data_IF_456175171266
#
_entry.id   IF_456175171266
#
_cell.length_a   1.000
_cell.length_b   1.000
_cell.length_c   1.000
_cell.angle_alpha   90.00
_cell.angle_beta   90.00
_cell.angle_gamma   90.00
#
_symmetry.space_group_name_H-M   'P 1'
#
loop_
_entity.id
_entity.type
_entity.pdbx_description
1 polymer ?
#
# COMPACT_ATOMS: atom_id res chain seq x y z
N UNK A 1 -14.60 7.81 7.46
CA UNK A 1 -14.31 6.99 6.89
C UNK A 1 -15.22 5.80 8.90
N UNK A 2 -14.07 6.05 9.30
CA UNK A 2 -14.11 5.64 10.70
C UNK A 2 -15.39 6.43 11.83
N UNK A 3 -16.08 7.66 11.05
CA UNK A 3 -17.29 8.15 11.87
C UNK A 3 -18.28 7.21 11.17
N UNK A 4 -18.23 6.85 10.09
CA UNK A 4 -19.52 5.90 9.45
C UNK A 4 -19.37 4.76 10.36
N UNK A 5 -18.15 3.91 9.94
CA UNK A 5 -18.14 1.92 10.12
C UNK A 5 -17.33 2.13 10.79
N UNK A 6 -18.10 1.13 12.46
CA UNK A 6 -17.26 1.01 13.67
C UNK A 6 -16.04 1.44 14.46
N UNK A 7 -16.23 2.84 14.35
CA UNK A 7 -15.06 3.58 14.68
C UNK A 7 -13.61 3.12 14.46
N UNK A 8 -13.32 2.56 13.54
CA UNK A 8 -12.31 1.94 13.16
C UNK A 8 -11.57 1.17 14.44
N UNK A 9 -12.08 0.27 14.99
CA UNK A 9 -11.67 -0.37 16.32
C UNK A 9 -10.57 -1.25 15.69
N UNK A 10 -9.75 -1.37 16.42
CA UNK A 10 -8.11 -2.26 16.33
C UNK A 10 -8.55 -4.15 16.42
N UNK A 11 -9.70 -4.25 17.45
CA UNK A 11 -9.65 -5.19 17.99
C UNK A 11 -9.93 -6.48 17.00
N UNK A 12 -10.83 -6.70 15.89
CA UNK A 12 -10.84 -7.15 14.66
C UNK A 12 -10.05 -7.24 13.73
N UNK A 13 -9.27 -6.43 13.46
CA UNK A 13 -8.48 -6.17 12.37
C UNK A 13 -7.33 -7.33 12.20
N UNK A 14 -6.89 -7.44 13.50
CA UNK A 14 -5.32 -8.91 13.58
C UNK A 14 -5.89 -9.78 12.46
N UNK A 15 -7.29 -10.11 12.30
CA UNK A 15 -7.34 -11.62 11.36
C UNK A 15 -8.13 -10.99 10.33
N UNK A 16 -8.09 -9.81 9.85
CA UNK A 16 -8.34 -9.16 8.23
C UNK A 16 -6.07 -9.07 7.90
N UNK A 17 -5.97 -8.54 8.44
CA UNK A 17 -4.41 -8.47 8.54
C UNK A 17 -3.68 -9.74 7.81
N UNK A 18 -3.92 -11.08 8.64
CA UNK A 18 -3.23 -11.93 8.22
C UNK A 18 -3.64 -12.53 7.34
N UNK A 19 -4.81 -12.27 6.24
CA UNK A 19 -5.18 -12.20 5.12
C UNK A 19 -4.59 -11.51 3.90
N UNK A 20 -3.95 -10.10 4.35
CA UNK A 20 -3.70 -9.03 3.71
C UNK A 20 -2.27 -8.75 3.49
N UNK A 21 -1.48 -9.20 2.40
CA UNK A 21 0.07 -8.99 1.90
C UNK A 21 0.15 -7.14 1.45
N UNK A 22 0.32 -6.62 2.55
CA UNK A 22 0.72 -5.16 2.92
C UNK A 22 1.64 -4.77 2.52
N UNK A 23 2.10 -4.01 1.96
CA UNK A 23 3.61 -3.45 1.43
C UNK A 23 4.62 -2.61 3.35
N UNK A 24 5.59 -3.52 4.02
CA UNK A 24 6.20 -2.90 4.63
C UNK A 24 7.47 -2.55 4.56
N UNK A 25 8.24 -1.48 5.01
CA UNK A 25 9.51 -1.36 4.76
C UNK A 25 10.16 -1.71 6.49
N UNK A 26 11.31 -3.05 6.13
CA UNK A 26 12.25 -3.44 6.75
C UNK A 26 13.38 -3.00 7.00
N UNK A 27 14.33 -3.15 7.92
CA UNK A 27 15.93 -2.72 7.82
C UNK A 27 16.86 -3.16 6.95
N UNK A 28 16.17 -4.71 5.95
CA UNK A 28 16.94 -4.67 5.12
C UNK A 28 16.95 -4.39 3.80
N UNK A 29 15.70 -3.52 3.75
CA UNK A 29 15.24 -2.54 2.68
C UNK A 29 16.46 -0.93 2.62
N UNK A 30 17.11 -0.61 3.70
CA UNK A 30 18.00 0.27 3.48
C UNK A 30 17.51 1.21 3.61
N UNK A 31 16.44 1.49 3.84
CA UNK A 31 15.09 2.90 4.00
C UNK A 31 15.75 3.32 5.40
N UNK A 32 16.08 2.71 6.54
CA UNK A 32 16.47 3.68 7.51
C UNK A 32 18.00 4.15 7.94
N UNK A 33 17.84 5.06 8.49
CA UNK A 33 18.98 5.37 9.17
C UNK A 33 20.18 4.77 9.42
N UNK A 34 20.09 4.01 10.13
CA UNK A 34 21.27 3.07 9.98
C UNK A 34 20.81 1.56 9.13
N UNK A 35 22.04 1.40 8.05
CA UNK A 35 22.31 0.42 6.57
C UNK A 35 21.54 1.40 5.96
N UNK A 36 21.77 2.41 5.51
CA UNK A 36 20.84 3.20 4.86
C UNK A 36 21.48 2.62 3.08
N UNK A 37 20.93 2.36 2.48
CA UNK A 37 21.13 2.40 0.70
C UNK A 37 20.19 2.62 -0.08
N UNK A 38 20.91 3.95 -0.59
CA UNK A 38 19.74 4.50 -1.94
C UNK A 38 19.13 3.52 -2.76
N UNK A 39 20.19 2.91 -3.21
CA UNK A 39 19.76 2.10 -4.19
C UNK A 39 18.35 1.00 -3.88
N UNK A 40 18.94 -0.07 -2.88
CA UNK A 40 17.95 -0.97 -2.23
C UNK A 40 16.58 0.26 -1.74
N UNK A 41 16.69 1.04 -1.35
CA UNK A 41 15.47 1.63 -0.53
C UNK A 41 14.88 1.88 -1.82
N UNK A 42 15.24 2.66 -2.78
CA UNK A 42 14.29 3.21 -4.01
C UNK A 42 13.74 2.93 -4.62
N UNK A 43 14.29 1.00 -4.73
CA UNK A 43 13.87 -0.31 -5.55
C UNK A 43 12.75 -0.54 -4.61
N UNK A 44 13.03 -0.99 -3.10
CA UNK A 44 11.82 -1.22 -2.37
C UNK A 44 11.01 -0.45 -2.30
N UNK A 45 11.30 0.72 -2.20
CA UNK A 45 9.65 2.42 -2.46
C UNK A 45 9.21 2.06 -3.43
N UNK A 46 9.84 1.67 -4.61
CA UNK A 46 9.28 2.06 -6.51
C UNK A 46 8.00 0.18 -6.09
N UNK A 47 8.58 -0.61 -5.74
CA UNK A 47 8.57 -1.88 -6.03
C UNK A 47 6.66 -2.19 -4.92
N UNK A 48 6.74 -1.41 -3.33
CA UNK A 48 5.64 -0.87 -2.74
C UNK A 48 4.69 -0.21 -3.02
N UNK A 49 4.98 0.75 -3.54
CA UNK A 49 4.19 1.47 -4.56
C UNK A 49 3.35 0.81 -5.43
N UNK A 50 4.09 -0.20 -6.53
CA UNK A 50 3.63 -0.61 -7.26
C UNK A 50 2.20 -2.03 -6.90
N UNK A 51 2.65 -2.49 -5.47
CA UNK A 51 2.13 -2.96 -5.42
C UNK A 51 0.78 -2.46 -4.34
N UNK A 52 0.97 -1.24 -3.96
CA UNK A 52 -0.03 -0.47 -3.46
C UNK A 52 -0.97 -0.50 -4.77
N UNK A 53 -0.99 -0.18 -5.74
CA UNK A 53 -1.97 0.37 -6.77
C UNK A 53 -2.96 -0.76 -7.06
N UNK A 54 -2.63 -1.75 -6.79
CA UNK A 54 -3.65 -2.98 -6.73
C UNK A 54 -4.54 -2.92 -5.90
N UNK A 55 -4.18 -2.89 -4.16
CA UNK A 55 -5.14 -2.09 -3.65
C UNK A 55 -5.78 -1.02 -3.75
N UNK A 56 -5.07 0.07 -4.18
CA UNK A 56 -5.88 1.18 -5.02
C UNK A 56 -6.91 0.95 -5.10
N UNK A 57 -6.43 0.96 -6.73
CA UNK A 57 -7.93 -0.04 -7.57
C UNK A 57 -8.97 -0.86 -6.91
N UNK A 58 -8.62 -2.05 -5.90
CA UNK A 58 -10.17 -2.36 -4.75
C UNK A 58 -10.90 -1.05 -4.10
N UNK A 59 -9.79 -0.15 -3.39
CA UNK A 59 -10.32 1.01 -2.77
C UNK A 59 -11.38 1.80 -3.64
N UNK A 60 -11.60 2.18 -4.93
CA UNK A 60 -11.34 2.57 -6.02
C UNK A 60 -12.75 2.02 -6.06
N UNK A 61 -12.59 1.04 -6.36
CA UNK A 61 -14.08 0.24 -6.90
C UNK A 61 -15.09 -0.05 -5.60
N UNK A 62 -14.68 0.04 -4.69
CA UNK A 62 -15.38 -0.54 -3.45
C UNK A 62 -15.73 0.43 -2.62
N UNK A 63 -15.29 1.99 -2.59
CA UNK A 63 -15.57 2.81 -1.40
C UNK A 63 -16.80 3.50 -1.72
N UNK A 64 -17.92 3.40 -0.60
CA UNK A 64 -18.86 4.22 -0.99
C UNK A 64 -18.65 5.46 -0.26
N UNK A 65 -17.55 5.79 0.40
CA UNK A 65 -17.74 7.48 0.62
C UNK A 65 -17.27 8.47 -0.28
N UNK A 66 -16.26 9.44 -0.40
CA UNK A 66 -15.88 10.23 -1.27
C UNK A 66 -14.80 9.63 -2.26
N UNK A 67 -16.09 9.41 -3.07
CA UNK A 67 -15.25 8.72 -4.77
C UNK A 67 -14.09 9.50 -5.16
N UNK A 68 -13.89 10.90 -5.52
CA UNK A 68 -13.44 11.96 -5.56
C UNK A 68 -11.71 11.90 -5.03
N UNK A 69 -12.12 11.43 -3.82
CA UNK A 69 -10.67 11.18 -2.79
C UNK A 69 -10.41 9.99 -3.03
N UNK A 70 -10.62 8.62 -3.01
CA UNK A 70 -10.55 7.59 -3.52
C UNK A 70 -9.82 7.66 -4.81
N UNK A 71 -10.17 7.90 -6.11
CA UNK A 71 -9.91 8.47 -7.02
C UNK A 71 -8.51 9.54 -7.13
N UNK A 72 -8.68 10.43 -6.40
CA UNK A 72 -7.27 11.17 -6.33
C UNK A 72 -6.00 10.54 -6.05
N UNK A 73 -6.36 9.99 -4.39
CA UNK A 73 -5.25 9.11 -4.19
C UNK A 73 -4.75 7.93 -5.13
N UNK A 74 -5.80 7.07 -5.32
CA UNK A 74 -5.32 6.24 -6.90
C UNK A 74 -4.41 7.18 -7.40
N UNK A 75 -4.38 8.11 -8.31
CA UNK A 75 -3.45 8.82 -9.60
C UNK A 75 -2.75 9.51 -8.97
N UNK A 76 -2.73 10.16 -8.11
CA UNK A 76 -1.14 10.57 -7.21
C UNK A 76 -0.31 9.54 -7.11
N UNK A 77 -0.87 8.41 -6.65
CA UNK A 77 0.19 7.33 -6.16
C UNK A 77 1.11 6.87 -7.46
N UNK A 78 -0.08 6.44 -8.45
CA UNK A 78 0.56 6.00 -9.78
C UNK A 78 1.26 7.59 -10.45
N UNK A 79 1.20 8.54 -10.53
CA UNK A 79 1.95 9.73 -11.05
C UNK A 79 3.53 9.50 -9.75
N UNK A 80 3.21 9.13 -8.75
CA UNK A 80 4.61 9.42 -7.68
C UNK A 80 5.44 7.47 -8.25
N UNK A 81 4.45 6.38 -8.31
CA UNK A 81 4.84 5.47 -9.25
C UNK A 81 5.93 5.93 -9.85
N UNK A 82 5.46 6.58 -11.18
CA UNK A 82 5.99 6.73 -12.35
C UNK A 82 7.27 7.61 -12.36
N UNK A 83 7.03 8.48 -11.64
CA UNK A 83 8.59 9.37 -10.92
C UNK A 83 9.58 8.63 -10.84
N UNK A 84 9.47 7.66 -9.59
CA UNK A 84 10.56 6.95 -9.22
C UNK A 84 11.04 5.75 -10.18
N UNK A 85 10.12 5.25 -10.70
CA UNK A 85 10.37 4.44 -11.83
C UNK A 85 11.89 5.19 -12.60
N UNK A 86 11.72 6.24 -12.79
CA UNK A 86 12.50 7.32 -13.94
C UNK A 86 13.98 7.35 -13.08
N UNK A 87 13.65 6.88 -12.04
CA UNK A 87 15.04 7.08 -11.02
C UNK A 87 15.27 6.38 -10.48
N UNK A 88 15.10 4.96 -10.35
CA UNK A 88 15.67 3.40 -10.46
C UNK A 88 16.35 3.04 -11.45
N UNK A 89 17.73 2.94 -11.35
CA UNK A 89 18.94 2.71 -12.26
C UNK A 89 18.70 1.46 -13.04
N UNK A 90 18.12 0.22 -12.52
CA UNK A 90 17.63 -0.90 -13.08
C UNK A 90 16.45 -1.23 -12.93
N UNK A 91 15.78 -1.09 -14.55
CA UNK A 91 14.32 -0.98 -14.60
C UNK A 91 13.91 -3.09 -14.01
N UNK A 92 15.16 -3.86 -14.48
CA UNK A 92 14.91 -5.31 -14.48
C UNK A 92 14.67 -5.92 -12.79
N UNK A 93 15.28 -4.54 -11.88
CA UNK A 93 15.01 -5.02 -10.21
C UNK A 93 13.32 -4.70 -9.96
N UNK A 94 12.69 -3.59 -10.44
CA UNK A 94 11.46 -3.36 -9.88
C UNK A 94 10.46 -5.38 -10.36
N UNK A 95 10.90 -5.55 -9.32
CA UNK A 95 10.00 -6.97 -9.53
C UNK A 95 8.54 -6.87 -10.06
N UNK A 96 7.29 -7.80 -10.98
CA UNK A 96 5.96 -8.20 -10.73
C UNK A 96 5.88 -7.84 -9.72
N UNK A 97 4.47 -7.28 -9.60
CA UNK A 97 3.59 -7.48 -8.32
C UNK A 97 3.50 -8.71 -7.76
N UNK A 98 3.67 -9.29 -6.28
CA UNK A 98 3.44 -10.27 -5.80
C UNK A 98 2.42 -10.98 -5.90
N UNK A 99 2.26 -12.19 -7.18
CA UNK A 99 0.79 -12.82 -7.19
C UNK A 99 -0.06 -13.30 -5.65
N UNK A 100 0.90 -13.01 -4.55
CA UNK A 100 -0.18 -13.28 -3.75
C UNK A 100 -0.93 -12.18 -3.18
N UNK A 101 -0.83 -10.74 -4.15
CA UNK A 101 -1.54 -9.96 -3.46
C UNK A 101 -2.52 -9.83 -4.19
N UNK A 102 -2.77 -10.21 -5.85
CA UNK A 102 -4.46 -10.49 -6.66
C UNK A 102 -5.12 -11.65 -5.58
N UNK A 103 -4.56 -12.61 -5.02
CA UNK A 103 -4.99 -13.57 -4.66
C UNK A 103 -6.03 -13.70 -3.68
N UNK A 104 -5.26 -12.75 -2.83
CA UNK A 104 -5.83 -12.43 -1.21
C UNK A 104 -7.09 -11.98 -1.54
N UNK A 105 -6.96 -10.36 -2.43
CA UNK A 105 -7.93 -9.68 -2.86
C UNK A 105 -9.47 -10.26 -3.40
N UNK A 106 -8.86 -11.29 -4.34
CA UNK A 106 -9.70 -11.77 -4.96
C UNK A 106 -11.23 -12.76 -3.82
N UNK A 107 -10.10 -13.49 -2.62
CA UNK A 107 -10.81 -13.97 -1.95
C UNK A 107 -11.81 -13.03 -0.87
N UNK A 108 -11.24 -11.77 -0.63
CA UNK A 108 -12.40 -11.13 0.37
C UNK A 108 -12.96 -10.66 -0.93
N UNK A 109 -13.39 -10.17 -2.09
CA UNK A 109 -14.40 -10.11 -2.81
C UNK A 109 -15.23 -11.49 -3.00
N UNK A 110 -14.66 -12.42 -2.69
CA UNK A 110 -16.08 -13.94 -2.68
C UNK A 110 -16.37 -14.12 -1.99
N UNK A 111 -15.45 -12.89 -0.74
CA UNK A 111 -16.46 -13.17 0.94
C UNK A 111 -17.73 -12.61 1.06
N UNK A 112 -17.73 -11.56 0.21
CA UNK A 112 -18.98 -10.10 0.07
C UNK A 112 -19.46 -10.39 1.88
N UNK A 113 -18.59 -9.99 2.58
CA UNK A 113 -18.85 -9.80 3.86
C UNK A 113 -18.26 -8.85 3.89
N UNK A 114 -19.44 -6.85 4.26
CA UNK A 114 -19.66 -5.40 4.19
C UNK A 114 -18.45 -5.13 5.72
N UNK A 115 -18.42 -6.13 6.50
CA UNK A 115 -17.38 -5.59 7.49
C UNK A 115 -16.24 -5.72 7.49
N UNK A 116 -16.03 -7.00 6.22
CA UNK A 116 -14.42 -7.43 5.72
C UNK A 116 -14.12 -6.22 5.18
N UNK A 117 -15.27 -5.82 4.15
CA UNK A 117 -14.55 -4.99 3.19
C UNK A 117 -14.18 -3.51 3.36
N UNK A 118 -15.01 -3.26 4.41
CA UNK A 118 -14.75 -1.70 5.52
C UNK A 118 -13.60 -2.23 5.88
N UNK A 119 -12.99 -3.13 6.78
CA UNK A 119 -11.91 -3.30 7.37
C UNK A 119 -11.19 -4.02 6.41
N UNK A 120 -10.67 -4.49 5.62
CA UNK A 120 -9.88 -4.39 4.08
C UNK A 120 -9.18 -2.97 3.74
N UNK A 121 -10.39 -1.78 3.10
CA UNK A 121 -9.73 -0.55 3.24
C UNK A 121 -8.99 0.23 4.34
N UNK A 122 -9.55 0.11 5.28
CA UNK A 122 -9.10 0.62 6.69
C UNK A 122 -7.34 0.27 6.81
N UNK A 123 -7.44 -1.08 6.74
CA UNK A 123 -6.17 -1.70 6.95
C UNK A 123 -5.68 -1.10 5.84
N UNK A 124 -5.72 -1.41 4.41
CA UNK A 124 -4.97 -0.85 3.14
C UNK A 124 -4.61 0.73 3.23
N UNK A 125 -5.36 1.49 3.52
CA UNK A 125 -5.20 3.50 3.92
C UNK A 125 -3.96 3.57 5.08
N UNK A 126 -4.55 2.66 6.37
CA UNK A 126 -3.15 2.85 7.46
C UNK A 126 -2.04 2.66 6.85
N UNK A 127 -2.16 1.19 6.27
CA UNK A 127 -0.22 0.97 5.77
C UNK A 127 -0.04 1.86 4.68
N UNK A 128 -0.80 2.39 4.07
CA UNK A 128 -0.57 3.57 2.95
C UNK A 128 0.11 4.57 3.59
N UNK A 129 -0.52 4.84 4.14
CA UNK A 129 -0.10 6.17 5.18
C UNK A 129 1.06 5.93 5.90
N UNK A 130 1.34 4.91 6.10
CA UNK A 130 2.77 4.24 7.10
C UNK A 130 3.84 3.96 6.13
N UNK A 131 3.67 3.65 4.93
CA UNK A 131 4.63 3.05 3.98
C UNK A 131 4.72 4.67 3.33
N UNK A 132 3.81 5.32 3.08
CA UNK A 132 4.34 7.26 2.57
C UNK A 132 5.18 8.08 3.49
N UNK A 133 4.88 7.52 5.03
CA UNK A 133 5.56 8.30 5.90
C UNK A 133 7.10 7.89 6.21
N UNK A 134 7.22 6.49 6.08
CA UNK A 134 8.82 5.71 6.06
C UNK A 134 9.34 6.23 5.04
N UNK A 135 8.55 6.18 3.90
CA UNK A 135 9.46 6.30 2.59
C UNK A 135 9.62 8.11 2.30
N UNK A 136 8.69 8.87 2.63
CA UNK A 136 9.17 10.24 2.25
C UNK A 136 10.68 10.69 3.42
N UNK A 137 10.80 9.78 4.61
CA UNK A 137 11.57 10.40 5.03
C UNK A 137 13.23 9.71 4.72
N UNK A 138 13.32 8.39 4.34
CA UNK A 138 14.24 7.81 3.71
C UNK A 138 14.36 8.86 2.25
N UNK A 139 13.59 9.78 1.12
CA UNK A 139 13.76 10.42 -0.04
C UNK A 139 14.28 11.59 0.52
N UNK A 140 14.13 11.77 1.90
CA UNK A 140 14.56 13.35 2.35
C UNK A 140 16.49 13.09 2.87
N UNK A 141 16.86 11.52 2.92
CA UNK A 141 18.41 11.58 3.24
C UNK A 141 18.87 10.98 1.96
N UNK A 142 17.99 10.85 1.25
CA UNK A 142 18.93 10.28 -0.45
C UNK A 142 19.60 11.72 -1.13
#
# INVERSE_FOLDING_TARGET
MCDKYNKCEDSKEALAENNLHLPKLAEKDGCFQSGFNQETCLTRITTGLLEFQIHLKYIQANYEGNKENANSVYISTKLLLQMLMRKVKSQDEVTTPDPTTDTSLQAILKAQDEWLKHTTIHLILRSLEDFLQFSLRAVRIM
#
